data_IF_209566443510
#
_entry.id   IF_209566443510
#
_cell.length_a   1.000
_cell.length_b   1.000
_cell.length_c   1.000
_cell.angle_alpha   90.00
_cell.angle_beta   90.00
_cell.angle_gamma   90.00
#
_symmetry.space_group_name_H-M   'P 1'
#
loop_
_entity.id
_entity.type
_entity.pdbx_description
1 polymer ?
#
# COMPACT_ATOMS: atom_id res chain seq x y z
N UNK A 1 -22.40 -21.78 -8.64
CA UNK A 1 -21.14 -21.11 -8.08
C UNK A 1 -21.66 -20.56 -7.25
N UNK A 2 -20.66 -20.13 -6.20
CA UNK A 2 -20.71 -20.20 -4.75
C UNK A 2 -20.41 -18.45 -5.03
N UNK A 3 -20.48 -17.39 -4.17
CA UNK A 3 -20.74 -16.32 -4.61
C UNK A 3 -19.27 -15.48 -4.04
N UNK A 4 -18.79 -14.83 -4.69
CA UNK A 4 -17.42 -14.20 -4.05
C UNK A 4 -17.37 -12.97 -3.09
N UNK A 5 -16.96 -13.71 -1.80
CA UNK A 5 -16.81 -12.75 -0.92
C UNK A 5 -15.31 -12.05 -1.35
N UNK A 6 -15.35 -10.84 -0.10
CA UNK A 6 -14.14 -10.09 0.32
C UNK A 6 -13.86 -10.22 1.87
N UNK A 7 -12.05 -10.69 1.93
CA UNK A 7 -11.88 -10.67 3.16
C UNK A 7 -10.81 -9.68 3.20
N UNK A 8 -10.56 -9.05 4.43
CA UNK A 8 -9.95 -7.12 4.63
C UNK A 8 -9.41 -8.37 5.86
N UNK A 9 -7.64 -7.87 5.83
CA UNK A 9 -6.79 -7.71 7.00
C UNK A 9 -6.42 -6.28 6.76
N UNK A 10 -6.44 -5.68 8.63
CA UNK A 10 -5.79 -4.22 9.09
C UNK A 10 -4.36 -4.81 9.23
N UNK A 11 -3.36 -3.74 8.72
CA UNK A 11 -1.96 -3.69 9.67
C UNK A 11 -1.76 -1.92 9.79
N UNK A 12 -1.21 -2.13 10.60
CA UNK A 12 -0.57 -0.73 11.71
C UNK A 12 1.28 -0.56 10.93
N UNK A 13 1.86 0.61 11.10
CA UNK A 13 2.78 0.60 10.34
C UNK A 13 3.53 1.87 11.03
N UNK A 14 4.08 2.29 11.90
CA UNK A 14 5.17 3.49 12.20
C UNK A 14 6.29 4.34 10.60
N UNK A 15 6.06 5.04 10.26
CA UNK A 15 7.05 5.35 9.68
C UNK A 15 7.66 7.02 9.23
N UNK A 16 8.52 7.03 8.90
CA UNK A 16 8.89 8.77 8.72
C UNK A 16 9.13 8.75 6.95
N UNK A 17 8.59 9.93 6.77
CA UNK A 17 9.09 10.67 5.37
C UNK A 17 9.41 12.44 5.40
N UNK A 18 9.60 12.68 4.26
CA UNK A 18 9.35 14.04 4.14
C UNK A 18 9.19 14.12 2.28
N UNK A 19 8.27 14.69 1.81
CA UNK A 19 7.91 15.56 0.44
C UNK A 19 9.41 16.52 0.41
N UNK A 20 9.64 15.46 -0.63
CA UNK A 20 11.17 17.07 -1.32
C UNK A 20 11.10 16.57 -2.78
N UNK A 21 11.62 17.91 -3.33
CA UNK A 21 11.81 18.01 -4.68
C UNK A 21 13.54 18.96 -4.60
N UNK A 22 14.37 17.73 -5.33
CA UNK A 22 16.45 18.54 -4.86
C UNK A 22 15.82 19.40 -6.08
N UNK A 23 14.89 19.06 -7.26
CA UNK A 23 14.97 20.24 -8.53
C UNK A 23 14.18 21.45 -8.14
N UNK A 24 13.71 22.06 -6.84
CA UNK A 24 13.49 22.99 -6.64
C UNK A 24 13.87 23.54 -5.54
N UNK A 25 13.51 25.04 -5.53
CA UNK A 25 13.84 25.87 -4.09
C UNK A 25 13.22 25.40 -3.57
N UNK A 26 13.64 26.12 -2.02
CA UNK A 26 13.29 25.67 -0.61
C UNK A 26 12.16 26.56 -0.80
N UNK A 27 11.62 27.58 -0.86
CA UNK A 27 10.76 28.17 -0.88
C UNK A 27 9.61 27.34 -1.78
N UNK A 28 9.28 27.14 -3.14
CA UNK A 28 8.79 25.92 -4.07
C UNK A 28 8.51 24.76 -3.14
N UNK A 29 9.36 24.00 -2.27
CA UNK A 29 9.31 22.86 -1.60
C UNK A 29 7.96 23.28 -0.37
N UNK A 30 8.36 24.66 0.08
CA UNK A 30 7.52 25.19 1.57
C UNK A 30 6.20 25.33 1.17
N UNK A 31 5.70 26.09 -0.16
CA UNK A 31 5.14 26.39 -0.81
C UNK A 31 3.95 25.04 -1.34
N UNK A 32 4.63 24.25 -1.96
CA UNK A 32 3.45 23.03 -2.14
C UNK A 32 3.22 22.22 -0.72
N UNK A 33 4.28 21.70 -0.62
CA UNK A 33 4.19 20.72 0.61
C UNK A 33 4.14 21.37 2.03
N UNK A 34 3.85 22.54 1.91
CA UNK A 34 3.71 22.88 3.43
C UNK A 34 4.77 22.42 4.54
N UNK A 35 3.85 21.87 5.56
CA UNK A 35 4.64 21.40 6.48
C UNK A 35 5.20 19.72 6.17
N UNK A 36 4.47 18.82 5.01
CA UNK A 36 5.52 18.29 4.90
C UNK A 36 6.40 17.88 3.87
N UNK A 37 6.91 19.54 3.58
CA UNK A 37 7.96 19.71 2.97
C UNK A 37 9.41 19.36 4.20
N UNK A 38 8.90 19.24 5.89
CA UNK A 38 10.26 18.46 6.76
C UNK A 38 9.83 17.27 6.69
N UNK A 39 10.85 16.86 7.25
CA UNK A 39 10.82 15.15 8.15
C UNK A 39 9.71 15.33 9.11
N UNK A 40 9.19 14.52 8.99
CA UNK A 40 8.37 13.78 9.99
C UNK A 40 7.70 12.74 9.95
N UNK A 41 6.51 11.78 10.74
CA UNK A 41 6.45 10.81 10.64
C UNK A 41 4.72 10.62 10.63
N UNK A 42 3.82 9.08 10.40
CA UNK A 42 2.61 8.66 10.94
C UNK A 42 2.88 7.25 10.87
N UNK A 43 1.93 7.18 11.78
CA UNK A 43 0.88 6.02 12.20
C UNK A 43 -0.06 5.38 11.35
N UNK A 44 0.51 4.83 9.94
CA UNK A 44 -0.38 4.17 8.87
C UNK A 44 -1.23 3.30 9.13
N UNK A 45 -2.12 3.39 8.66
CA UNK A 45 -3.19 1.85 8.57
C UNK A 45 -3.33 1.59 7.34
N UNK A 46 -3.23 0.49 7.09
CA UNK A 46 -3.21 -0.34 5.37
C UNK A 46 -4.34 -1.94 5.70
N UNK A 47 -4.91 -1.17 4.68
CA UNK A 47 -6.20 -2.39 4.57
C UNK A 47 -5.96 -2.99 3.43
N UNK A 48 -5.58 -4.56 3.25
CA UNK A 48 -5.73 -5.16 2.18
C UNK A 48 -6.78 -6.31 2.54
N UNK A 49 -7.43 -5.47 1.16
CA UNK A 49 -8.36 -6.58 0.65
C UNK A 49 -7.99 -7.61 0.03
N UNK A 50 -8.53 -9.09 -0.18
CA UNK A 50 -8.76 -10.25 -0.52
C UNK A 50 -10.11 -10.35 -1.47
N UNK A 51 -10.28 -10.85 -2.90
CA UNK A 51 -11.25 -11.17 -3.21
C UNK A 51 -11.46 -12.35 -3.52
N UNK A 52 -12.27 -13.16 -3.27
CA UNK A 52 -12.14 -14.79 -4.27
C UNK A 52 -13.89 -15.86 -3.97
N UNK A 53 -14.06 -16.87 -4.20
CA UNK A 53 -15.03 -17.84 -3.62
C UNK A 53 -14.97 -18.23 -2.30
N UNK A 54 -15.79 -18.59 -1.91
CA UNK A 54 -15.36 -19.29 -0.11
C UNK A 54 -15.20 -20.84 -0.87
N UNK A 55 -13.86 -21.54 -0.15
CA UNK A 55 -14.00 -22.66 -0.97
C UNK A 55 -14.75 -23.64 -0.03
N UNK A 56 -15.13 -24.99 -0.44
CA UNK A 56 -16.37 -25.88 0.34
C UNK A 56 -15.80 -26.59 0.87
N UNK A 57 -14.49 -27.07 1.13
CA UNK A 57 -13.84 -27.73 1.90
C UNK A 57 -13.20 -27.30 3.52
N UNK A 58 -12.91 -25.87 3.31
CA UNK A 58 -12.04 -25.19 3.85
C UNK A 58 -13.15 -24.36 4.84
N UNK A 59 -14.41 -23.30 3.68
CA UNK A 59 -15.41 -22.86 4.19
C UNK A 59 -14.36 -20.98 4.66
N UNK A 60 -13.77 -21.27 3.67
CA UNK A 60 -12.77 -19.95 3.75
C UNK A 60 -12.53 -18.81 2.48
N UNK A 61 -12.56 -18.28 1.95
CA UNK A 61 -11.72 -17.55 1.00
C UNK A 61 -10.18 -17.67 1.13
N UNK A 62 -9.45 -17.40 2.03
CA UNK A 62 -8.24 -17.85 2.03
C UNK A 62 -8.11 -17.67 3.70
N UNK A 63 -6.82 -18.34 4.11
CA UNK A 63 -6.91 -18.36 5.52
C UNK A 63 -6.13 -17.07 6.40
N UNK A 64 -6.47 -15.94 6.93
CA UNK A 64 -5.97 -14.88 7.63
C UNK A 64 -4.45 -15.14 8.30
N UNK A 65 -3.72 -16.08 8.46
CA UNK A 65 -2.70 -16.24 9.02
C UNK A 65 -1.82 -16.05 7.53
N UNK A 66 -2.11 -16.83 6.80
CA UNK A 66 -1.29 -16.76 5.69
C UNK A 66 -1.28 -15.37 4.43
N UNK A 67 -2.35 -14.66 4.69
CA UNK A 67 -2.47 -13.08 4.53
C UNK A 67 -1.73 -12.20 5.10
N UNK A 68 -1.97 -12.81 6.46
CA UNK A 68 -1.35 -11.53 7.48
C UNK A 68 0.39 -12.24 7.20
N UNK A 69 1.13 -13.11 7.13
CA UNK A 69 2.04 -13.28 6.62
C UNK A 69 3.02 -12.73 5.89
N UNK A 70 1.80 -13.54 4.10
CA UNK A 70 2.68 -12.43 3.19
C UNK A 70 2.86 -11.18 3.48
N UNK A 71 1.76 -10.25 3.75
CA UNK A 71 1.67 -8.90 3.53
C UNK A 71 2.98 -8.83 4.59
N UNK A 72 3.30 -9.27 6.16
CA UNK A 72 4.23 -8.76 6.42
C UNK A 72 5.59 -8.81 6.45
N UNK A 73 6.07 -9.79 5.75
CA UNK A 73 7.02 -10.61 4.70
C UNK A 73 7.39 -9.63 3.80
N UNK A 74 6.57 -8.97 2.89
CA UNK A 74 6.69 -7.93 1.91
C UNK A 74 6.14 -6.58 2.09
N UNK A 75 5.51 -6.21 3.10
CA UNK A 75 5.32 -4.86 3.10
C UNK A 75 5.79 -4.23 4.77
N UNK A 76 5.31 -4.77 5.49
CA UNK A 76 5.28 -4.60 6.89
C UNK A 76 6.77 -4.95 7.42
N UNK A 77 7.28 -5.57 7.03
CA UNK A 77 9.17 -5.64 7.51
C UNK A 77 9.49 -5.08 6.81
N UNK A 78 9.71 -4.21 6.09
CA UNK A 78 10.48 -3.32 4.80
C UNK A 78 9.92 -1.69 5.36
N UNK A 79 8.91 -1.17 5.81
CA UNK A 79 8.12 -0.06 6.19
C UNK A 79 8.29 0.30 7.68
N UNK A 80 7.71 -0.62 8.62
CA UNK A 80 7.92 -0.54 9.91
C UNK A 80 9.19 0.38 10.46
N UNK A 81 8.61 1.17 10.87
CA UNK A 81 9.94 1.50 11.34
C UNK A 81 10.81 2.22 10.66
N UNK A 82 10.62 2.26 9.61
CA UNK A 82 11.44 2.77 8.15
C UNK A 82 11.58 4.31 7.60
N UNK A 83 12.26 4.95 7.29
CA UNK A 83 12.20 6.32 6.94
C UNK A 83 11.85 5.39 5.24
N UNK A 84 10.89 6.22 4.93
CA UNK A 84 9.71 6.12 3.42
C UNK A 84 10.48 6.73 2.51
N UNK A 85 11.41 7.48 2.51
CA UNK A 85 12.14 8.58 0.98
C UNK A 85 13.39 7.41 0.89
N UNK A 86 13.99 6.44 1.64
CA UNK A 86 14.84 5.82 1.62
C UNK A 86 14.47 4.25 0.92
N UNK A 87 14.04 3.77 1.56
CA UNK A 87 12.61 2.21 1.24
C UNK A 87 12.37 2.71 -0.32
N UNK A 88 11.18 3.48 -0.81
CA UNK A 88 10.42 3.67 -1.77
C UNK A 88 11.21 4.32 -2.77
N UNK A 89 12.09 5.33 -2.45
CA UNK A 89 12.63 6.60 -3.23
C UNK A 89 11.44 7.28 -3.54
N UNK A 90 11.99 8.31 -4.27
CA UNK A 90 11.60 9.67 -4.35
C UNK A 90 10.38 10.30 -3.78
N UNK A 91 9.26 11.06 -3.96
CA UNK A 91 8.89 11.29 -3.07
C UNK A 91 7.23 10.47 -2.83
N UNK A 92 7.83 10.49 -1.28
CA UNK A 92 6.83 9.07 -0.92
C UNK A 92 5.04 9.53 -0.48
N UNK A 93 4.35 9.97 -1.32
CA UNK A 93 3.13 10.47 -1.06
C UNK A 93 2.38 8.94 -0.76
N UNK A 94 1.01 9.80 -0.24
CA UNK A 94 -0.30 8.52 0.40
C UNK A 94 0.22 7.67 -1.12
N UNK A 95 -0.13 7.98 -2.22
CA UNK A 95 -0.54 7.26 -3.69
C UNK A 95 0.34 7.26 -3.49
N UNK A 96 1.82 7.17 -3.70
CA UNK A 96 3.12 6.34 -4.30
C UNK A 96 3.29 5.09 -2.84
N UNK A 97 3.05 5.75 -2.49
CA UNK A 97 3.33 4.57 -0.90
C UNK A 97 2.33 3.21 -1.14
N UNK A 98 0.89 3.43 -1.65
CA UNK A 98 0.09 2.92 -1.72
C UNK A 98 -0.13 1.34 -3.14
N UNK A 99 0.68 2.28 -3.89
CA UNK A 99 1.21 2.48 -5.30
C UNK A 99 2.45 0.86 -5.27
N UNK A 100 3.29 1.29 -4.46
CA UNK A 100 4.52 0.65 -3.93
C UNK A 100 4.42 -0.70 -3.56
N UNK A 101 3.11 -0.73 -2.30
CA UNK A 101 2.37 -1.64 -1.74
C UNK A 101 1.89 -2.73 -2.47
N UNK A 102 1.31 -1.93 -4.12
CA UNK A 102 0.43 -2.97 -4.35
C UNK A 102 1.42 -3.83 -5.61
N UNK A 103 2.97 -3.15 -5.62
CA UNK A 103 3.55 -3.79 -6.48
C UNK A 103 4.28 -4.64 -6.01
N UNK A 104 4.71 -4.73 -4.39
CA UNK A 104 4.81 -5.80 -3.86
C UNK A 104 3.57 -7.36 -3.22
N UNK A 105 2.57 -7.11 -3.26
CA UNK A 105 2.03 -8.05 -3.23
C UNK A 105 1.12 -8.33 -4.48
N UNK A 106 1.20 -7.95 -5.58
CA UNK A 106 0.82 -8.07 -7.22
C UNK A 106 1.53 -9.48 -7.23
N UNK A 107 2.71 -9.35 -7.32
CA UNK A 107 3.57 -11.02 -7.41
C UNK A 107 2.71 -12.15 -6.68
N UNK A 108 2.35 -11.51 -5.12
CA UNK A 108 2.15 -13.14 -4.63
C UNK A 108 0.74 -13.49 -4.31
N UNK A 109 -0.38 -12.66 -4.71
CA UNK A 109 -1.68 -12.59 -4.43
C UNK A 109 -2.54 -12.55 -5.71
N UNK A 110 -1.52 -12.13 -6.72
CA UNK A 110 -2.10 -11.56 -8.45
C UNK A 110 -3.66 -11.19 -8.43
N UNK A 111 -4.78 -11.83 -9.08
CA UNK A 111 -5.89 -11.16 -9.15
C UNK A 111 -7.01 -11.61 -7.94
N UNK A 112 -6.48 -12.30 -7.01
CA UNK A 112 -7.14 -11.97 -6.14
C UNK A 112 -6.71 -10.86 -4.56
N UNK A 113 -5.77 -10.03 -5.09
CA UNK A 113 -5.97 -8.72 -4.51
C UNK A 113 -6.92 -7.73 -5.29
N UNK A 114 -7.64 -7.31 -4.19
CA UNK A 114 -9.02 -6.76 -4.77
C UNK A 114 -9.31 -5.35 -4.23
N UNK A 115 -8.50 -4.84 -3.37
CA UNK A 115 -8.26 -3.49 -3.25
C UNK A 115 -7.01 -3.31 -2.30
N UNK A 116 -6.69 -2.36 -2.20
CA UNK A 116 -5.84 -1.27 -0.97
C UNK A 116 -6.10 -0.30 -0.57
N UNK A 117 -6.13 0.05 0.96
CA UNK A 117 -6.29 0.94 0.90
C UNK A 117 -5.44 1.75 2.80
N UNK A 118 -4.42 2.69 2.35
CA UNK A 118 -3.52 3.84 3.00
C UNK A 118 -4.13 4.84 3.98
N UNK A 119 -4.71 4.58 5.33
CA UNK A 119 -4.74 5.95 5.96
C UNK A 119 -2.93 5.83 6.63
N UNK A 120 -3.21 7.65 6.06
CA UNK A 120 -1.53 8.39 6.36
C UNK A 120 -1.95 8.75 7.91
N UNK A 121 -3.73 9.51 7.75
CA UNK A 121 -4.10 10.04 8.92
C UNK A 121 -5.34 9.48 9.40
N UNK A 122 -5.84 9.79 10.29
CA UNK A 122 -7.72 9.25 10.65
C UNK A 122 -8.54 9.94 9.56
N UNK A 123 -8.15 10.85 9.24
CA UNK A 123 -9.17 11.96 8.11
C UNK A 123 -8.26 11.61 6.45
N UNK A 124 -7.56 10.88 6.43
CA UNK A 124 -6.97 10.90 4.89
C UNK A 124 -5.66 9.66 4.40
N UNK A 125 -6.63 9.29 3.30
CA UNK A 125 -6.19 7.78 2.89
C UNK A 125 -6.04 8.11 1.35
N UNK A 126 -5.35 7.13 0.72
CA UNK A 126 -5.23 6.75 -0.54
C UNK A 126 -5.30 5.18 -0.64
N UNK A 127 -6.21 4.90 -1.95
CA UNK A 127 -6.43 3.68 -2.29
C UNK A 127 -6.50 3.36 -3.58
N UNK A 128 -6.78 1.63 -4.07
CA UNK A 128 -6.38 1.36 -5.31
C UNK A 128 -7.34 0.17 -5.24
N UNK A 129 -8.33 0.34 -6.12
CA UNK A 129 -9.49 -0.40 -6.63
C UNK A 129 -9.24 -1.66 -7.63
N UNK A 130 -10.23 -2.54 -7.89
CA UNK A 130 -9.63 -3.41 -8.92
C UNK A 130 -9.49 -3.20 -10.48
N UNK A 131 -9.93 -1.55 -10.56
CA UNK A 131 -9.29 -1.09 -11.93
C UNK A 131 -7.93 -0.83 -11.91
N UNK A 132 -7.70 -0.05 -11.10
CA UNK A 132 -5.87 0.18 -11.09
C UNK A 132 -5.18 -0.82 -10.65
N UNK A 133 -5.87 -1.56 -10.03
CA UNK A 133 -4.67 -3.17 -9.69
C UNK A 133 -4.63 -4.12 -10.81
N UNK A 134 -5.65 -3.65 -11.82
CA UNK A 134 -5.48 -4.56 -13.14
C UNK A 134 -4.39 -3.51 -14.07
N UNK A 135 -4.80 -2.35 -13.90
CA UNK A 135 -3.78 -1.55 -14.85
C UNK A 135 -2.58 -1.90 -14.31
N UNK A 136 -1.50 -1.66 -13.05
CA UNK A 136 -0.64 -1.78 -12.57
C UNK A 136 -0.14 -3.16 -13.23
N UNK A 137 -1.18 -4.36 -13.11
CA UNK A 137 -0.73 -5.91 -13.12
C UNK A 137 -0.10 -5.68 -14.59
N UNK A 138 -0.97 -5.18 -15.55
CA UNK A 138 -0.67 -4.81 -17.23
C UNK A 138 0.71 -4.06 -17.39
N UNK A 139 1.37 -3.52 -16.68
CA UNK A 139 2.38 -2.66 -16.75
C UNK A 139 3.71 -3.37 -16.56
N UNK A 140 3.72 -4.65 -17.23
CA UNK A 140 4.79 -5.53 -17.07
C UNK A 140 5.97 -5.00 -17.80
N UNK A 141 7.15 -4.24 -16.97
CA UNK A 141 8.00 -3.72 -17.56
C UNK A 141 8.52 -4.26 -19.56
N UNK A 142 8.03 -3.30 -19.99
CA UNK A 142 8.48 -3.10 -21.65
C UNK A 142 10.17 -3.95 -21.55
N UNK A 143 10.68 -4.68 -21.75
CA UNK A 143 11.53 -5.46 -21.97
C UNK A 143 13.04 -4.15 -22.32
#
# INVERSE_FOLDING_TARGET
MALPMRITCEFRLEASHRLWRDDWTPDRNERIFGKCARLHGHSYRLLVTLRGPVDPETAMVRNFLDVKGVVREHVVSRLDHQDMNAVIGGIPTAERIVEWIARQLLPVFGETLYALELWETPTASASLGPEELAALRGEREAP
#
